data_IF_927424851689
#
_entry.id   IF_927424851689
#
_cell.length_a   1.000
_cell.length_b   1.000
_cell.length_c   1.000
_cell.angle_alpha   90.00
_cell.angle_beta   90.00
_cell.angle_gamma   90.00
#
_symmetry.space_group_name_H-M   'P 1'
#
loop_
_entity.id
_entity.type
_entity.pdbx_description
1 polymer ?
#
# COMPACT_ATOMS: atom_id res chain seq x y z
N UNK A 1 -14.34 21.63 24.93
CA UNK A 1 -12.95 22.52 24.98
C UNK A 1 -11.76 21.65 24.14
N UNK A 2 -12.12 21.71 23.11
CA UNK A 2 -10.59 20.90 22.24
C UNK A 2 -9.88 22.24 22.38
N UNK A 3 -8.33 21.60 23.09
CA UNK A 3 -7.54 22.78 23.04
C UNK A 3 -6.71 22.70 21.70
N UNK A 4 -7.01 23.96 20.73
CA UNK A 4 -6.09 24.18 19.29
C UNK A 4 -4.91 23.85 19.56
N UNK A 5 -3.90 22.72 19.81
CA UNK A 5 -2.77 22.65 19.62
C UNK A 5 -2.23 23.62 18.16
N UNK A 6 -1.42 24.16 18.50
CA UNK A 6 -0.37 24.96 17.62
C UNK A 6 0.50 23.85 16.91
N UNK A 7 -0.24 23.22 16.20
CA UNK A 7 1.02 21.99 15.50
C UNK A 7 1.41 23.00 14.05
N UNK A 8 2.64 22.60 14.06
CA UNK A 8 3.67 22.75 13.09
C UNK A 8 3.13 21.81 11.65
N UNK A 9 3.74 22.56 10.39
CA UNK A 9 3.13 21.73 9.46
C UNK A 9 3.96 20.15 9.64
N UNK A 10 4.97 20.39 9.75
CA UNK A 10 5.82 18.94 10.20
C UNK A 10 5.41 17.79 10.73
N UNK A 11 3.92 18.25 11.69
CA UNK A 11 3.20 17.34 12.49
C UNK A 11 2.44 17.03 11.64
N UNK A 12 1.73 16.91 10.43
CA UNK A 12 1.64 16.65 10.27
C UNK A 12 2.07 15.92 8.41
N UNK A 13 3.88 15.34 8.48
CA UNK A 13 4.37 15.02 7.75
C UNK A 13 3.87 13.53 7.55
N UNK A 14 3.23 13.32 6.10
CA UNK A 14 2.78 12.05 5.55
C UNK A 14 3.38 11.41 4.52
N UNK A 15 3.14 10.35 4.39
CA UNK A 15 3.46 9.28 2.96
C UNK A 15 1.76 9.22 1.95
N UNK A 16 1.47 8.81 1.24
CA UNK A 16 0.35 8.93 0.63
C UNK A 16 0.13 7.62 -0.83
N UNK A 17 -0.02 6.42 -0.02
CA UNK A 17 -0.40 5.80 -1.79
C UNK A 17 -2.14 6.02 -1.98
N UNK A 18 -2.01 6.31 -3.20
CA UNK A 18 -4.10 6.29 -3.83
C UNK A 18 -3.83 5.33 -5.10
N UNK A 19 -4.68 4.71 -4.98
CA UNK A 19 -5.00 3.93 -6.45
C UNK A 19 -6.44 3.86 -6.67
N UNK A 20 -6.63 4.58 -7.85
CA UNK A 20 -7.80 4.77 -8.63
C UNK A 20 -7.75 3.57 -9.44
N UNK A 21 -9.22 2.68 -9.41
CA UNK A 21 -8.84 1.59 -10.62
C UNK A 21 -10.83 1.71 -11.23
N UNK A 22 -10.28 2.17 -12.58
CA UNK A 22 -11.77 2.09 -13.18
C UNK A 22 -11.64 1.55 -14.08
N UNK A 23 -13.08 1.25 -14.87
CA UNK A 23 -13.44 -0.01 -15.82
C UNK A 23 -12.21 -0.32 -17.19
N UNK A 24 -11.72 0.86 -17.26
CA UNK A 24 -10.79 0.95 -18.33
C UNK A 24 -9.41 1.44 -18.12
N UNK A 25 -9.15 1.93 -16.94
CA UNK A 25 -8.12 2.93 -16.84
C UNK A 25 -7.62 2.31 -14.89
N UNK A 26 -6.59 2.53 -14.44
CA UNK A 26 -6.24 2.68 -13.38
C UNK A 26 -5.01 3.56 -13.64
N UNK A 27 -5.20 4.58 -12.25
CA UNK A 27 -4.42 5.74 -11.59
C UNK A 27 -3.72 5.07 -10.26
N UNK A 28 -2.69 5.16 -10.17
CA UNK A 28 -1.64 5.56 -9.52
C UNK A 28 -1.02 6.45 -8.77
N UNK A 29 -1.24 7.16 -7.90
CA UNK A 29 -0.45 8.41 -7.24
C UNK A 29 0.18 8.14 -5.76
N UNK A 30 1.08 8.41 -5.71
CA UNK A 30 2.25 7.85 -4.39
C UNK A 30 3.07 9.22 -4.22
N UNK A 31 3.28 9.02 -2.82
CA UNK A 31 4.11 10.33 -1.99
C UNK A 31 5.14 9.61 -0.81
N UNK A 32 6.37 9.56 -0.86
CA UNK A 32 7.27 8.72 0.16
C UNK A 32 7.28 7.13 0.43
N UNK A 33 7.15 6.48 0.97
CA UNK A 33 7.15 5.15 1.52
C UNK A 33 5.78 4.71 1.00
N UNK A 34 5.67 3.47 1.61
CA UNK A 34 5.03 2.40 1.30
C UNK A 34 5.34 1.89 -0.09
N UNK A 35 3.91 0.99 -0.92
CA UNK A 35 3.96 0.35 -2.02
C UNK A 35 2.42 0.27 -2.75
N UNK A 36 2.56 -0.04 -3.85
CA UNK A 36 1.12 0.04 -4.42
C UNK A 36 1.89 -1.34 -5.93
N UNK A 37 0.96 -2.31 -5.12
CA UNK A 37 1.05 -3.71 -5.71
C UNK A 37 -0.45 -3.90 -6.88
N UNK A 38 -0.17 -4.47 -7.84
CA UNK A 38 -1.67 -4.75 -8.72
C UNK A 38 -1.88 -5.79 -9.38
N UNK A 39 -2.68 -6.64 -9.57
CA UNK A 39 -2.67 -8.32 -10.32
C UNK A 39 -3.48 -7.48 -11.77
N UNK A 40 -2.83 -7.91 -13.07
CA UNK A 40 -3.55 -7.92 -14.28
C UNK A 40 -2.97 -8.70 -14.70
N UNK A 41 -4.35 -9.87 -16.11
CA UNK A 41 -4.13 -10.88 -16.66
C UNK A 41 -3.48 -12.05 -15.65
N UNK A 42 -3.70 -12.05 -14.46
CA UNK A 42 -3.38 -13.24 -13.44
C UNK A 42 -1.78 -13.22 -12.72
N UNK A 43 -1.81 -11.98 -12.95
CA UNK A 43 0.31 -11.77 -12.84
C UNK A 43 -0.09 -10.29 -12.04
N UNK A 44 0.97 -10.77 -10.63
CA UNK A 44 1.06 -9.56 -9.58
C UNK A 44 2.47 -9.00 -10.27
N UNK A 45 2.50 -7.30 -10.05
CA UNK A 45 3.60 -6.55 -10.32
C UNK A 45 3.00 -5.31 -9.90
N UNK A 46 4.38 -4.59 -9.72
CA UNK A 46 4.53 -3.65 -8.93
C UNK A 46 3.84 -2.13 -9.75
N UNK A 47 3.04 -2.03 -8.69
CA UNK A 47 2.38 -0.54 -9.23
C UNK A 47 3.10 0.92 -9.24
N UNK A 48 3.21 0.73 -7.73
CA UNK A 48 4.44 2.07 -7.52
C UNK A 48 5.29 1.40 -6.45
N UNK A 49 6.54 1.64 -6.33
CA UNK A 49 7.69 1.48 -5.53
C UNK A 49 8.06 2.94 -4.62
N UNK A 50 8.49 2.14 -3.39
CA UNK A 50 9.07 3.45 -2.20
C UNK A 50 9.97 3.94 -2.59
N UNK A 51 9.52 5.42 -2.09
CA UNK A 51 10.71 6.46 -2.86
C UNK A 51 11.95 6.84 -0.98
N UNK A 52 12.81 5.39 -1.38
CA UNK A 52 13.83 5.84 -0.52
C UNK A 52 14.35 7.03 -1.19
N UNK A 53 14.82 8.05 -0.48
CA UNK A 53 15.37 9.38 -0.96
C UNK A 53 17.10 9.51 -1.32
N UNK A 54 17.68 10.41 -0.78
CA UNK A 54 18.89 10.35 -1.04
C UNK A 54 19.84 9.72 0.11
N UNK A 55 19.41 9.48 0.61
CA UNK A 55 20.09 8.44 2.05
C UNK A 55 19.11 7.73 2.37
N UNK A 56 19.32 6.44 3.27
CA UNK A 56 18.82 5.43 3.23
C UNK A 56 17.82 6.03 4.93
N UNK A 57 16.87 5.91 4.98
CA UNK A 57 15.84 6.65 6.09
C UNK A 57 15.57 8.01 5.64
N UNK A 58 15.29 8.60 4.29
CA UNK A 58 15.01 9.94 3.90
C UNK A 58 13.82 9.50 3.58
N UNK A 59 12.38 9.88 3.86
CA UNK A 59 11.45 10.35 3.35
C UNK A 59 11.01 11.11 2.87
N UNK A 60 10.13 11.51 1.96
CA UNK A 60 9.34 11.98 0.95
C UNK A 60 7.86 12.30 1.79
N UNK A 61 7.34 13.98 2.14
CA UNK A 61 5.89 13.97 2.71
C UNK A 61 5.17 14.61 1.82
N UNK A 62 3.76 14.59 1.71
CA UNK A 62 3.01 15.35 1.27
C UNK A 62 3.42 16.86 1.57
N UNK A 63 3.61 17.07 2.96
CA UNK A 63 4.19 18.46 3.36
C UNK A 63 5.70 19.06 3.23
N UNK A 64 6.59 18.69 2.51
CA UNK A 64 7.62 19.21 2.54
C UNK A 64 7.84 20.31 1.58
N UNK A 65 8.71 21.31 2.23
CA UNK A 65 8.73 22.24 2.16
C UNK A 65 8.74 23.10 0.68
N UNK A 66 9.40 22.47 -0.38
CA UNK A 66 9.27 21.85 -1.89
C UNK A 66 8.08 21.47 -2.69
N UNK A 67 7.15 21.35 -1.78
CA UNK A 67 6.03 20.99 -2.01
C UNK A 67 5.88 18.44 -2.37
N UNK A 68 5.13 18.38 -2.55
CA UNK A 68 4.93 17.06 -2.38
C UNK A 68 5.90 16.35 -3.53
N UNK A 69 6.36 15.62 -3.63
CA UNK A 69 7.49 14.81 -4.40
C UNK A 69 6.10 13.32 -5.04
N UNK A 70 5.12 14.01 -5.90
CA UNK A 70 4.08 13.31 -6.20
C UNK A 70 4.55 12.33 -7.54
N UNK A 71 4.67 11.08 -7.47
CA UNK A 71 4.34 10.19 -8.42
C UNK A 71 3.55 9.91 -9.04
N UNK A 72 3.04 9.78 -10.08
CA UNK A 72 1.89 9.73 -10.67
C UNK A 72 2.31 8.37 -11.98
N UNK A 73 1.40 7.37 -11.70
CA UNK A 73 1.59 6.33 -12.70
C UNK A 73 0.14 6.23 -13.46
N UNK A 74 -0.25 5.97 -14.61
CA UNK A 74 -1.50 5.72 -15.44
C UNK A 74 -1.16 4.23 -16.29
N UNK A 75 -2.15 3.47 -15.83
CA UNK A 75 -2.28 2.00 -16.45
C UNK A 75 -3.38 2.01 -17.53
N UNK A 76 -3.13 2.31 -18.87
CA UNK A 76 -4.15 2.32 -19.71
C UNK A 76 -4.94 1.01 -20.11
N UNK A 77 -5.02 0.57 -18.94
CA UNK A 77 -5.86 -0.64 -18.45
C UNK A 77 -7.03 -1.33 -17.33
N UNK A 78 -7.88 -1.62 -17.39
CA UNK A 78 -8.48 -1.71 -15.76
C UNK A 78 -7.95 -3.25 -15.57
N UNK A 79 -7.44 -2.95 -14.09
CA UNK A 79 -6.75 -4.25 -12.99
C UNK A 79 -7.83 -5.19 -12.53
N UNK A 80 -7.50 -6.19 -12.32
CA UNK A 80 -8.08 -7.42 -11.72
C UNK A 80 -8.18 -7.02 -10.27
N UNK A 81 -6.86 -6.97 -9.54
CA UNK A 81 -6.77 -6.99 -7.49
C UNK A 81 -5.85 -5.65 -7.64
N UNK A 82 -5.98 -5.49 -6.73
CA UNK A 82 -4.79 -3.80 -6.47
C UNK A 82 -4.59 -4.35 -4.67
N UNK A 83 -3.33 -4.03 -3.99
CA UNK A 83 -3.11 -3.81 -2.76
C UNK A 83 -2.24 -2.19 -3.29
N UNK A 84 -2.41 -1.66 -1.31
CA UNK A 84 -1.49 -0.70 -1.32
C UNK A 84 -1.21 -0.59 0.35
N UNK A 85 -0.25 -0.62 0.90
CA UNK A 85 0.72 -0.85 1.91
C UNK A 85 1.80 -0.09 2.39
N UNK A 86 1.51 0.45 3.44
CA UNK A 86 2.75 1.13 4.47
C UNK A 86 4.00 0.78 4.73
N UNK A 87 5.19 1.33 4.60
CA UNK A 87 6.76 0.81 5.04
C UNK A 87 6.89 -0.46 5.70
N UNK A 88 6.06 -0.46 6.67
CA UNK A 88 5.83 -1.61 7.85
C UNK A 88 5.59 -2.68 7.26
N UNK A 89 4.90 -2.94 6.31
CA UNK A 89 4.81 -3.90 5.58
C UNK A 89 5.84 -4.44 3.97
N UNK A 90 6.68 -3.28 3.83
CA UNK A 90 7.74 -3.60 2.36
C UNK A 90 8.58 -4.50 2.59
N UNK A 91 9.46 -4.94 4.02
CA UNK A 91 9.97 -6.21 4.04
C UNK A 91 9.19 -7.20 3.66
N UNK A 92 7.99 -7.76 3.76
CA UNK A 92 7.34 -8.83 3.61
C UNK A 92 6.79 -8.61 2.32
N UNK A 93 6.62 -7.68 1.72
CA UNK A 93 5.29 -7.64 0.64
C UNK A 93 6.55 -7.19 -0.76
N UNK A 94 7.97 -6.89 -0.65
CA UNK A 94 8.80 -6.45 -1.86
C UNK A 94 10.04 -7.54 -1.97
N UNK A 95 10.55 -7.91 -2.45
CA UNK A 95 12.03 -8.02 -3.15
C UNK A 95 12.62 -7.00 -3.69
N UNK A 96 13.59 -6.47 -2.79
CA UNK A 96 14.59 -5.19 -2.90
C UNK A 96 15.27 -5.24 -4.05
N UNK A 97 16.17 -6.57 -4.11
CA UNK A 97 17.18 -7.44 -4.82
C UNK A 97 16.17 -7.46 -5.99
N UNK A 98 15.60 -7.64 -6.69
CA UNK A 98 14.98 -7.72 -7.75
C UNK A 98 14.09 -7.01 -7.99
N UNK A 99 13.94 -5.55 -7.57
CA UNK A 99 12.92 -4.74 -7.51
C UNK A 99 11.37 -5.25 -7.90
N UNK A 100 10.46 -6.29 -7.29
CA UNK A 100 9.59 -7.01 -7.93
C UNK A 100 8.74 -7.29 -6.55
N UNK A 101 7.32 -7.18 -6.78
CA UNK A 101 6.41 -7.90 -5.51
C UNK A 101 6.50 -9.54 -4.96
N UNK A 102 6.80 -9.71 -3.58
CA UNK A 102 7.08 -11.08 -3.35
C UNK A 102 5.33 -11.96 -3.68
N UNK A 103 5.16 -12.30 -4.51
CA UNK A 103 3.76 -13.28 -5.34
C UNK A 103 3.30 -13.75 -4.65
N UNK A 104 4.03 -14.58 -3.16
CA UNK A 104 3.25 -15.28 -2.53
C UNK A 104 2.23 -14.50 -1.65
N UNK A 105 2.96 -13.66 -0.97
CA UNK A 105 2.36 -12.59 0.06
C UNK A 105 1.37 -12.33 -0.44
N UNK A 106 1.06 -11.53 -1.54
CA UNK A 106 -0.24 -11.10 -2.25
C UNK A 106 -1.58 -12.14 -2.34
N UNK A 107 -1.00 -13.12 -3.03
CA UNK A 107 -1.42 -14.31 -3.31
C UNK A 107 -2.12 -14.80 -2.28
N UNK A 108 -1.46 -15.01 -0.91
CA UNK A 108 -2.09 -15.31 0.51
C UNK A 108 -2.58 -14.57 1.46
N UNK A 109 -2.69 -12.96 1.15
CA UNK A 109 -3.64 -12.29 1.61
C UNK A 109 -4.80 -12.04 0.70
N UNK A 110 -4.70 -12.20 -0.59
CA UNK A 110 -6.12 -11.86 -1.46
C UNK A 110 -6.86 -13.04 -1.22
N UNK A 111 -6.23 -13.83 -0.95
CA UNK A 111 -7.56 -15.70 -0.79
C UNK A 111 -8.43 -15.47 -0.45
N UNK A 112 -8.64 -14.99 0.79
CA UNK A 112 -9.91 -14.79 1.62
C UNK A 112 -10.86 -14.03 1.34
N UNK A 113 -10.20 -12.90 -0.04
CA UNK A 113 -11.78 -11.76 -0.47
C UNK A 113 -11.54 -12.76 -1.81
N UNK A 114 -10.79 -13.45 -2.67
CA UNK A 114 -10.89 -14.06 -3.53
C UNK A 114 -12.11 -15.38 -3.64
N UNK A 115 -12.46 -15.48 -2.38
CA UNK A 115 -13.57 -16.61 -2.17
C UNK A 115 -14.49 -16.07 -1.49
N UNK A 116 -14.49 -14.85 -2.25
CA UNK A 116 -16.33 -14.08 -1.53
C UNK A 116 -16.83 -14.52 -3.16
N UNK A 117 -18.26 -13.96 -2.58
CA UNK A 117 -19.20 -13.96 -3.77
C UNK A 117 -20.13 -12.56 -3.63
N UNK A 118 -19.96 -11.93 -2.67
CA UNK A 118 -20.25 -10.81 -2.61
C UNK A 118 -19.86 -9.41 -2.59
N UNK A 119 -20.35 -8.47 -3.28
CA UNK A 119 -19.68 -7.14 -3.60
C UNK A 119 -19.16 -6.18 -2.30
N UNK A 120 -18.06 -5.53 -1.96
CA UNK A 120 -18.18 -4.51 -0.97
C UNK A 120 -17.45 -4.62 -0.11
N UNK A 121 -17.33 -3.78 1.14
CA UNK A 121 -16.27 -4.33 2.42
C UNK A 121 -16.83 -5.48 3.08
N UNK A 122 -15.83 -6.25 3.49
CA UNK A 122 -15.91 -7.39 4.58
C UNK A 122 -15.08 -7.18 5.48
N UNK A 123 -15.62 -7.03 6.37
CA UNK A 123 -15.27 -6.65 7.67
C UNK A 123 -14.85 -8.23 8.52
N UNK A 124 -15.39 -9.39 8.01
CA UNK A 124 -14.84 -10.42 8.12
C UNK A 124 -13.16 -10.85 7.58
N UNK A 125 -13.08 -10.43 6.23
CA UNK A 125 -11.80 -10.36 6.00
C UNK A 125 -11.12 -9.49 6.35
N UNK A 126 -11.44 -7.91 7.04
CA UNK A 126 -10.45 -7.59 8.00
C UNK A 126 -9.91 -7.68 8.69
N UNK A 127 -11.26 -8.49 9.53
CA UNK A 127 -10.79 -9.35 11.37
C UNK A 127 -9.22 -10.09 10.84
N UNK A 128 -9.79 -10.87 9.92
CA UNK A 128 -8.77 -11.82 9.65
C UNK A 128 -7.47 -11.25 9.38
N UNK A 129 -7.49 -10.27 7.96
CA UNK A 129 -5.97 -9.52 8.13
C UNK A 129 -5.56 -8.84 9.36
N UNK A 130 -6.47 -7.88 10.27
CA UNK A 130 -5.70 -7.66 11.08
C UNK A 130 -5.14 -8.44 12.30
N UNK A 131 -5.50 -10.07 12.54
CA UNK A 131 -5.23 -10.81 13.24
C UNK A 131 -4.09 -11.54 12.82
N UNK A 132 -3.95 -11.43 11.27
CA UNK A 132 -2.45 -12.06 10.53
C UNK A 132 -1.42 -10.87 10.57
N UNK A 133 -1.58 -9.73 10.62
CA UNK A 133 -0.53 -8.57 10.96
C UNK A 133 -0.30 -8.56 12.11
N UNK A 134 -1.52 -9.09 12.97
CA UNK A 134 -0.38 -9.13 14.28
C UNK A 134 -0.16 -10.09 14.95
N UNK A 135 -0.11 -11.17 13.87
CA UNK A 135 0.71 -12.42 14.45
C UNK A 135 2.33 -12.27 14.77
N UNK A 136 2.83 -12.97 15.11
CA UNK A 136 4.39 -13.54 15.55
C UNK A 136 5.06 -13.55 14.40
N UNK A 137 4.48 -14.08 13.14
CA UNK A 137 5.09 -14.31 11.98
C UNK A 137 5.70 -13.18 11.09
N UNK A 138 4.67 -11.97 11.22
CA UNK A 138 4.91 -10.64 11.26
C UNK A 138 5.78 -9.69 12.08
N UNK A 139 5.15 -9.46 12.90
CA UNK A 139 6.05 -8.51 14.41
C UNK A 139 7.21 -8.89 14.32
N UNK A 140 7.57 -10.01 14.44
CA UNK A 140 9.22 -10.56 14.15
C UNK A 140 9.82 -10.26 13.06
N UNK A 141 9.11 -9.61 11.80
CA UNK A 141 9.96 -9.09 10.82
C UNK A 141 10.20 -7.40 10.83
N UNK A 142 8.41 -7.30 11.32
CA UNK A 142 8.42 -5.74 11.31
C UNK A 142 8.04 -5.04 12.69
N UNK A 143 8.48 -4.29 13.72
CA UNK A 143 8.13 -3.53 14.56
C UNK A 143 7.27 -2.42 14.41
N UNK A 144 7.25 -1.99 12.85
CA UNK A 144 6.52 -0.73 12.34
C UNK A 144 5.03 -0.75 12.71
N UNK A 145 4.41 0.03 12.20
CA UNK A 145 2.69 0.32 12.01
C UNK A 145 2.20 -0.37 10.47
N UNK A 146 1.81 -0.66 10.68
CA UNK A 146 0.91 -2.50 9.73
C UNK A 146 0.01 -1.88 9.18
N UNK A 147 -0.11 -1.33 8.07
CA UNK A 147 -1.54 -0.82 7.15
C UNK A 147 -1.21 -2.01 5.67
N UNK A 148 -2.59 -2.57 5.22
CA UNK A 148 -2.42 -2.86 3.84
C UNK A 148 -4.17 -2.98 3.45
N UNK A 149 -4.32 -2.20 2.51
CA UNK A 149 -5.82 -2.16 1.49
C UNK A 149 -5.79 -3.21 0.53
N UNK A 150 -6.54 -4.00 0.32
CA UNK A 150 -6.91 -4.91 -0.84
C UNK A 150 -8.17 -4.67 -1.22
N UNK A 151 -8.12 -4.72 -2.50
CA UNK A 151 -9.40 -5.13 -3.46
C UNK A 151 -9.70 -5.67 -4.50
N UNK A 152 -10.53 -5.80 -5.40
CA UNK A 152 -10.46 -7.30 -6.08
C UNK A 152 -12.05 -6.48 -6.85
N UNK A 153 -11.94 -6.58 -8.27
CA UNK A 153 -12.75 -7.02 -9.05
C UNK A 153 -14.13 -7.75 -9.15
N UNK A 154 -15.26 -7.81 -9.36
CA UNK A 154 -16.24 -8.34 -8.77
C UNK A 154 -16.74 -9.47 -10.43
#
# INVERSE_FOLDING_TARGET
MAASQSAAMRDFAATAVVIIAGPVDTLIMHVGDGAAAIRHEGRWQVGSWPDAGEFAGTTFFVTDDGGAKLRVTRLGHSVDEIAALTDGLERLALSFADERVHVPFFEGMMRPLAARTTTGRSPDVSAMLRSYLASQSVCSRTDDDKTIVLARRA
#
